data_IF_950168121696
#
_entry.id   IF_950168121696
#
_cell.length_a   1.000
_cell.length_b   1.000
_cell.length_c   1.000
_cell.angle_alpha   90.00
_cell.angle_beta   90.00
_cell.angle_gamma   90.00
#
_symmetry.space_group_name_H-M   'P 1'
#
loop_
_entity.id
_entity.type
_entity.pdbx_description
1 polymer ?
#
# COMPACT_ATOMS: atom_id res chain seq x y z
N UNK A 1 27.28 -22.13 -4.21
CA UNK A 1 26.37 -22.03 -3.54
C UNK A 1 26.41 -22.77 -2.23
N UNK A 2 26.39 -21.66 -1.35
CA UNK A 2 26.55 -22.11 0.09
C UNK A 2 25.91 -23.30 0.28
N UNK A 3 26.48 -24.39 0.62
CA UNK A 3 25.54 -25.45 1.70
C UNK A 3 25.51 -25.28 3.05
N UNK A 4 24.97 -24.15 3.42
CA UNK A 4 24.65 -23.68 4.63
C UNK A 4 23.03 -24.18 5.34
N UNK A 5 23.05 -25.22 6.61
CA UNK A 5 21.67 -25.12 7.25
C UNK A 5 21.33 -24.25 7.68
N UNK A 6 19.89 -23.87 7.10
CA UNK A 6 19.34 -22.26 7.67
C UNK A 6 19.47 -21.90 9.29
N UNK A 7 19.78 -22.83 9.82
CA UNK A 7 20.04 -22.38 11.47
C UNK A 7 21.59 -21.68 11.87
N UNK A 8 22.05 -22.17 10.88
CA UNK A 8 23.61 -22.02 11.13
C UNK A 8 23.72 -20.81 10.46
N UNK A 9 23.22 -20.21 9.48
CA UNK A 9 23.22 -19.33 8.84
C UNK A 9 22.52 -17.83 9.65
N UNK A 10 21.05 -18.01 10.13
CA UNK A 10 21.06 -17.14 11.16
C UNK A 10 22.00 -16.54 12.40
N UNK A 11 22.58 -17.84 12.66
CA UNK A 11 23.50 -17.92 13.78
C UNK A 11 24.40 -16.91 13.22
N UNK A 12 24.76 -17.27 11.97
CA UNK A 12 25.85 -16.17 11.90
C UNK A 12 25.45 -14.75 11.61
N UNK A 13 24.82 -14.66 10.77
CA UNK A 13 24.04 -12.83 10.70
C UNK A 13 23.51 -12.77 12.27
N UNK A 14 23.14 -13.24 13.09
CA UNK A 14 22.96 -12.32 14.66
C UNK A 14 24.14 -12.49 15.18
N UNK A 15 25.36 -13.26 15.15
CA UNK A 15 26.87 -13.01 15.42
C UNK A 15 27.18 -11.36 14.42
N UNK A 16 27.14 -11.85 13.07
CA UNK A 16 27.75 -10.82 12.82
C UNK A 16 27.01 -9.36 12.96
N UNK A 17 25.86 -9.08 13.25
CA UNK A 17 25.10 -7.74 13.66
C UNK A 17 25.52 -7.17 14.72
N UNK A 18 25.71 -8.51 15.94
CA UNK A 18 25.96 -8.00 17.29
C UNK A 18 27.45 -7.98 17.18
N UNK A 19 28.13 -8.14 16.46
CA UNK A 19 30.23 -7.42 16.43
C UNK A 19 29.99 -6.87 15.78
N UNK A 20 28.86 -6.29 14.99
CA UNK A 20 29.45 -4.54 14.29
C UNK A 20 28.74 -3.77 15.04
N UNK A 21 27.46 -4.03 15.72
CA UNK A 21 26.98 -2.86 16.78
C UNK A 21 28.34 -2.68 17.95
N UNK A 22 28.93 -3.83 18.18
CA UNK A 22 30.08 -3.36 19.44
C UNK A 22 30.85 -2.40 18.79
N UNK A 23 31.50 -2.97 17.30
CA UNK A 23 32.75 -2.40 17.03
C UNK A 23 32.35 -0.96 16.29
N UNK A 24 30.91 -0.71 15.74
CA UNK A 24 30.94 0.52 15.79
C UNK A 24 30.33 2.08 16.72
N UNK A 25 30.32 0.97 17.70
CA UNK A 25 29.86 2.48 19.25
C UNK A 25 31.69 2.15 19.71
N UNK A 26 32.72 1.29 19.89
CA UNK A 26 33.87 1.18 19.89
C UNK A 26 34.56 2.38 19.19
N UNK A 27 33.80 2.65 17.84
CA UNK A 27 35.03 3.18 17.25
C UNK A 27 33.95 4.79 16.83
N UNK A 28 33.09 4.70 18.04
CA UNK A 28 32.37 6.13 18.04
C UNK A 28 31.37 6.30 16.87
N UNK A 29 31.25 5.57 16.00
CA UNK A 29 30.29 5.10 14.62
C UNK A 29 28.58 4.74 15.04
N UNK A 30 28.02 5.36 16.02
CA UNK A 30 26.67 5.05 16.49
C UNK A 30 25.67 5.31 15.32
N UNK A 31 25.41 6.69 14.32
CA UNK A 31 25.12 6.49 13.18
C UNK A 31 25.04 5.41 12.27
N UNK A 32 25.96 5.25 12.57
CA UNK A 32 26.02 3.74 11.54
C UNK A 32 25.05 2.26 11.79
N UNK A 33 24.36 2.42 13.09
CA UNK A 33 23.78 1.12 14.11
C UNK A 33 22.06 1.52 13.72
N UNK A 34 22.04 2.49 13.14
CA UNK A 34 20.88 2.43 12.37
C UNK A 34 20.48 2.29 10.74
N UNK A 35 21.84 1.76 10.05
CA UNK A 35 21.66 1.27 8.84
C UNK A 35 21.74 -0.37 8.83
N UNK A 36 22.25 -0.54 10.15
CA UNK A 36 22.17 -2.20 10.47
C UNK A 36 20.75 -2.64 9.65
N UNK A 37 20.50 -4.05 9.58
CA UNK A 37 19.83 -5.07 9.31
C UNK A 37 19.10 -4.93 10.44
N UNK A 38 17.69 -5.32 10.89
CA UNK A 38 16.68 -5.65 11.67
C UNK A 38 16.60 -7.40 11.59
N UNK A 39 17.09 -7.50 13.02
CA UNK A 39 17.40 -9.06 13.51
C UNK A 39 16.97 -9.47 14.29
N UNK A 40 15.43 -8.70 14.76
CA UNK A 40 14.43 -9.07 15.39
C UNK A 40 13.37 -10.35 14.39
N UNK A 41 13.80 -10.37 13.18
CA UNK A 41 12.89 -11.00 12.43
C UNK A 41 13.83 -12.11 12.10
N UNK A 42 14.73 -12.86 12.65
CA UNK A 42 15.96 -13.60 13.00
C UNK A 42 15.39 -14.26 14.06
N UNK A 43 15.04 -13.86 15.03
CA UNK A 43 14.93 -14.14 16.72
C UNK A 43 13.57 -14.89 16.67
N UNK A 44 12.76 -14.32 16.51
CA UNK A 44 11.03 -14.60 15.72
C UNK A 44 11.10 -14.95 14.84
N UNK A 45 11.20 -16.28 14.51
CA UNK A 45 10.54 -16.28 13.20
C UNK A 45 9.47 -16.33 13.34
N UNK A 46 8.44 -16.34 14.63
CA UNK A 46 6.71 -16.68 14.35
C UNK A 46 6.24 -15.51 14.14
N UNK A 47 6.90 -14.51 14.56
CA UNK A 47 6.47 -12.71 13.63
C UNK A 47 6.59 -12.53 12.63
N UNK A 48 7.70 -13.81 11.75
CA UNK A 48 6.48 -13.64 10.45
C UNK A 48 5.28 -14.54 10.43
N UNK A 49 4.44 -13.42 10.58
CA UNK A 49 2.80 -13.48 10.47
C UNK A 49 3.18 -14.68 9.27
N UNK A 50 2.35 -15.77 9.24
CA UNK A 50 1.96 -16.83 7.87
C UNK A 50 1.38 -15.46 7.17
N UNK A 51 2.29 -15.28 5.84
CA UNK A 51 2.22 -14.38 4.46
C UNK A 51 0.94 -15.30 4.10
N UNK A 52 -0.62 -14.48 4.07
CA UNK A 52 -1.32 -14.33 3.83
C UNK A 52 -2.00 -15.08 2.26
N UNK A 53 -1.29 -15.78 1.59
CA UNK A 53 -1.40 -15.13 0.20
C UNK A 53 -2.50 -15.24 -0.35
N UNK A 54 -3.15 -14.07 -0.65
CA UNK A 54 -4.92 -13.80 -1.03
C UNK A 54 -4.82 -14.21 -2.76
N UNK A 55 -5.61 -14.88 -3.07
CA UNK A 55 -5.59 -15.40 -4.48
C UNK A 55 -6.94 -14.49 -4.81
N UNK A 56 -7.07 -14.32 -6.21
CA UNK A 56 -8.21 -13.58 -7.11
C UNK A 56 -9.42 -14.64 -7.22
N UNK A 57 -10.87 -13.56 -6.74
CA UNK A 57 -11.96 -13.89 -6.60
C UNK A 57 -12.49 -13.36 -7.29
N UNK A 58 -12.82 -13.63 -8.44
CA UNK A 58 -14.06 -13.13 -9.54
C UNK A 58 -15.29 -13.33 -9.25
N UNK A 59 -15.82 -13.82 -8.21
CA UNK A 59 -16.80 -14.49 -7.60
C UNK A 59 -17.34 -12.87 -6.81
N UNK A 60 -16.40 -13.35 -5.91
CA UNK A 60 -16.35 -11.82 -4.67
C UNK A 60 -16.17 -11.19 -5.43
N UNK A 61 -15.31 -10.30 -6.48
CA UNK A 61 -15.39 -9.51 -6.74
C UNK A 61 -16.21 -8.67 -7.48
N UNK A 62 -17.19 -9.49 -8.10
CA UNK A 62 -18.36 -9.12 -8.77
C UNK A 62 -19.35 -9.08 -7.87
N UNK A 63 -19.24 -9.53 -6.89
CA UNK A 63 -20.33 -9.46 -5.85
C UNK A 63 -20.29 -8.00 -5.16
N UNK A 64 -19.01 -7.31 -4.70
CA UNK A 64 -18.29 -6.11 -4.08
C UNK A 64 -18.51 -4.92 -5.29
N UNK A 65 -18.72 -5.42 -6.45
CA UNK A 65 -19.22 -4.45 -7.52
C UNK A 65 -20.62 -4.67 -7.46
N UNK A 66 -21.09 -5.30 -7.52
CA UNK A 66 -22.72 -5.41 -7.02
C UNK A 66 -23.63 -4.43 -5.73
N UNK A 67 -22.75 -5.15 -4.62
CA UNK A 67 -22.95 -3.50 -3.79
C UNK A 67 -22.80 -2.57 -3.95
N UNK A 68 -21.49 -1.94 -4.34
CA UNK A 68 -20.85 -0.60 -4.58
C UNK A 68 -22.24 0.26 -5.86
N UNK A 69 -22.73 -0.94 -7.30
CA UNK A 69 -23.66 -0.26 -7.33
C UNK A 69 -24.95 -0.13 -6.89
N UNK A 70 -25.33 -0.72 -5.78
CA UNK A 70 -26.55 -0.68 -5.16
C UNK A 70 -26.41 0.83 -4.03
N UNK A 71 -25.20 1.17 -3.63
CA UNK A 71 -24.85 2.08 -2.73
C UNK A 71 -25.14 3.73 -3.29
N UNK A 72 -24.91 3.48 -4.75
CA UNK A 72 -25.23 4.64 -5.97
C UNK A 72 -26.65 5.14 -5.71
N UNK A 73 -27.93 4.09 -5.58
CA UNK A 73 -29.11 4.54 -5.24
C UNK A 73 -29.62 4.75 -3.72
N UNK A 74 -29.17 3.98 -2.71
CA UNK A 74 -29.43 4.04 -1.54
C UNK A 74 -28.47 5.36 -1.25
N UNK A 75 -28.10 6.34 -0.90
CA UNK A 75 -27.23 7.30 -0.38
C UNK A 75 -26.37 7.37 0.65
N UNK A 76 -25.40 5.66 0.33
CA UNK A 76 -24.82 5.04 1.62
C UNK A 76 -23.89 6.40 2.34
N UNK A 77 -23.48 5.81 3.18
CA UNK A 77 -22.15 6.13 4.01
C UNK A 77 -20.68 6.35 3.65
N UNK A 78 -20.23 7.53 3.62
CA UNK A 78 -18.55 7.56 2.67
C UNK A 78 -17.90 6.26 3.27
N UNK A 79 -18.22 5.78 4.68
CA UNK A 79 -17.07 4.94 5.32
C UNK A 79 -17.37 3.10 4.42
N UNK A 80 -18.88 3.03 4.35
CA UNK A 80 -19.31 1.65 3.79
C UNK A 80 -18.85 1.86 2.37
N UNK A 81 -18.88 2.84 1.37
CA UNK A 81 -18.68 2.67 0.30
C UNK A 81 -17.40 2.11 0.19
N UNK A 82 -16.43 2.99 0.83
CA UNK A 82 -14.75 2.84 0.78
C UNK A 82 -14.13 1.60 1.34
N UNK A 83 -14.98 1.12 2.67
CA UNK A 83 -14.76 0.05 3.14
C UNK A 83 -14.70 -1.37 1.86
N UNK A 84 -16.00 -1.06 1.23
CA UNK A 84 -16.41 -2.28 0.11
C UNK A 84 -15.60 -2.00 -0.97
N UNK A 85 -15.56 -1.03 -1.40
CA UNK A 85 -14.08 -0.98 -2.20
C UNK A 85 -13.16 -1.76 -1.95
N UNK A 86 -12.69 -1.62 -0.94
CA UNK A 86 -11.47 -1.66 -0.08
C UNK A 86 -10.94 -3.31 -0.18
N UNK A 87 -12.30 -4.13 0.29
CA UNK A 87 -12.74 -5.32 0.87
C UNK A 87 -12.66 -5.94 -0.87
N UNK A 88 -13.35 -5.37 -2.09
CA UNK A 88 -13.28 -5.96 -3.01
C UNK A 88 -11.65 -6.00 -3.77
N UNK A 89 -11.34 -4.54 -3.37
CA UNK A 89 -9.83 -4.73 -4.00
C UNK A 89 -8.88 -5.71 -2.97
N UNK A 90 -9.15 -6.14 -1.70
CA UNK A 90 -7.98 -6.87 -1.10
C UNK A 90 -8.54 -8.52 -1.21
N UNK A 91 -9.71 -8.72 -1.44
CA UNK A 91 -10.20 -9.95 -1.28
C UNK A 91 -10.40 -10.65 -3.39
N UNK A 92 -11.35 -9.46 -3.63
CA UNK A 92 -11.47 -9.86 -5.05
C UNK A 92 -10.06 -9.68 -5.65
N UNK A 93 -9.30 -8.84 -6.13
CA UNK A 93 -8.47 -8.58 -6.43
C UNK A 93 -6.94 -9.50 -6.21
N UNK A 94 -6.84 -10.14 -4.75
CA UNK A 94 -6.14 -10.99 -4.28
C UNK A 94 -5.21 -9.90 -3.99
N UNK A 95 -4.95 -8.79 -3.25
CA UNK A 95 -3.49 -7.97 -2.94
C UNK A 95 -3.52 -7.88 -1.90
N UNK A 96 -2.29 -7.47 -0.68
CA UNK A 96 -1.63 -8.30 0.22
C UNK A 96 -2.15 -6.89 1.32
N UNK A 97 -2.38 -5.54 0.33
CA UNK A 97 -3.33 -4.83 1.59
C UNK A 97 -3.44 -3.66 0.77
N UNK A 98 -4.18 -2.23 1.66
CA UNK A 98 -5.03 -1.67 0.95
C UNK A 98 -4.99 -0.49 1.51
N UNK A 99 -5.02 0.66 1.47
CA UNK A 99 -5.68 1.69 2.03
C UNK A 99 -6.17 3.05 1.66
N UNK A 100 -7.45 3.73 2.09
CA UNK A 100 -7.74 5.35 1.82
C UNK A 100 -6.86 5.63 2.43
N UNK A 101 -6.07 7.30 2.02
CA UNK A 101 -5.50 8.29 2.41
C UNK A 101 -6.00 8.96 2.16
N UNK A 102 -6.27 10.31 3.04
CA UNK A 102 -6.89 11.26 2.93
C UNK A 102 -5.83 13.36 2.69
N UNK A 103 -6.06 13.64 2.01
CA UNK A 103 -5.38 14.99 2.05
C UNK A 103 -5.75 15.18 2.95
N UNK A 104 -4.06 16.12 4.11
CA UNK A 104 -4.51 17.18 5.05
C UNK A 104 -5.18 18.32 4.94
N UNK A 105 -5.79 18.86 5.65
CA UNK A 105 -6.14 20.03 4.99
C UNK A 105 -5.19 21.63 4.79
N UNK A 106 -3.82 21.61 4.63
CA UNK A 106 -2.62 22.28 4.36
C UNK A 106 -2.51 21.44 2.75
N UNK A 107 -2.94 20.37 2.19
CA UNK A 107 -3.24 19.44 1.00
C UNK A 107 -1.61 19.51 0.85
N UNK A 108 -0.64 19.29 1.63
CA UNK A 108 0.84 18.77 1.59
C UNK A 108 1.24 17.83 1.52
N UNK A 109 0.11 17.01 2.38
CA UNK A 109 -0.07 15.57 3.37
C UNK A 109 -0.86 14.25 3.14
N UNK A 110 -0.75 13.58 2.40
CA UNK A 110 -1.71 11.81 2.62
C UNK A 110 -1.74 11.01 4.10
N UNK A 111 -2.56 11.60 4.85
CA UNK A 111 -3.01 10.44 5.79
C UNK A 111 -3.83 9.19 5.90
N UNK A 112 -3.48 8.21 6.28
CA UNK A 112 -4.18 7.28 6.02
C UNK A 112 -5.52 7.36 7.23
N UNK A 113 -6.88 6.96 6.52
CA UNK A 113 -8.02 6.77 7.15
C UNK A 113 -8.53 5.51 7.41
N UNK A 114 -8.28 4.67 6.48
CA UNK A 114 -9.00 3.28 6.68
C UNK A 114 -7.70 2.36 5.56
N UNK A 115 -7.58 1.52 6.54
CA UNK A 115 -6.66 0.72 6.32
C UNK A 115 -7.15 -1.09 6.29
N UNK A 116 -6.78 -1.77 5.32
CA UNK A 116 -7.00 -2.87 5.20
C UNK A 116 -6.43 -4.39 4.77
N UNK A 117 -5.87 -5.38 5.25
CA UNK A 117 -5.19 -6.40 4.90
C UNK A 117 -4.04 -6.39 5.87
N UNK A 118 -3.10 -7.08 5.49
CA UNK A 118 -1.58 -7.12 6.28
C UNK A 118 -1.07 -6.13 6.43
N UNK A 119 -0.61 -6.20 8.04
CA UNK A 119 -0.04 -4.98 8.49
C UNK A 119 -0.98 -3.51 8.54
N UNK A 120 -2.23 -3.45 8.39
CA UNK A 120 -3.30 -2.36 8.28
C UNK A 120 -3.30 -1.73 9.76
N UNK A 121 -2.48 -1.84 10.82
CA UNK A 121 -2.87 -0.97 12.02
C UNK A 121 -1.13 0.01 11.74
N UNK A 122 -0.02 -1.01 10.93
CA UNK A 122 1.08 -0.18 10.81
C UNK A 122 0.60 0.98 9.94
N UNK A 123 0.26 0.21 8.61
CA UNK A 123 0.38 1.11 7.61
C UNK A 123 -1.00 2.64 8.25
N UNK A 124 -1.86 2.44 8.95
CA UNK A 124 -2.73 3.04 9.42
C UNK A 124 -1.89 4.15 10.31
N UNK A 125 -1.04 3.75 10.95
CA UNK A 125 0.01 4.67 11.85
C UNK A 125 0.98 5.63 11.28
N UNK A 126 1.99 4.52 10.44
CA UNK A 126 2.77 5.11 9.59
C UNK A 126 3.31 5.44 8.22
N UNK A 127 2.44 5.11 7.53
CA UNK A 127 1.99 5.19 6.03
C UNK A 127 1.51 7.03 5.86
N UNK A 128 1.83 7.88 5.90
CA UNK A 128 1.59 9.14 5.52
C UNK A 128 2.88 9.22 4.35
N UNK A 129 2.11 10.22 3.78
CA UNK A 129 2.88 10.36 2.39
C UNK A 129 2.84 11.87 2.52
N UNK A 130 3.86 12.53 1.80
CA UNK A 130 4.50 13.69 1.68
C UNK A 130 4.34 14.28 0.21
N UNK A 131 3.61 15.53 -0.13
CA UNK A 131 3.59 15.99 -1.56
C UNK A 131 4.80 16.48 -2.12
N UNK A 132 5.96 15.60 -2.55
CA UNK A 132 7.33 16.23 -2.53
C UNK A 132 7.48 16.50 -4.32
N UNK A 133 8.19 17.15 -4.52
CA UNK A 133 8.81 17.05 -6.02
C UNK A 133 7.56 17.68 -6.80
N UNK A 134 8.21 17.88 -7.90
CA UNK A 134 7.31 18.75 -9.46
C UNK A 134 7.37 17.61 -9.98
N UNK A 135 6.24 16.77 -10.70
CA UNK A 135 5.54 15.92 -11.50
C UNK A 135 6.15 14.34 -10.99
N UNK A 136 5.68 14.41 -9.71
CA UNK A 136 5.67 12.95 -9.48
C UNK A 136 4.79 12.38 -9.68
N UNK A 137 4.66 10.71 -9.43
CA UNK A 137 3.30 10.02 -9.90
C UNK A 137 1.84 10.34 -8.82
N UNK A 138 2.26 10.52 -7.64
CA UNK A 138 1.61 11.54 -6.31
C UNK A 138 0.77 12.60 -6.26
N UNK A 139 1.42 13.36 -7.24
CA UNK A 139 1.13 14.90 -7.29
C UNK A 139 0.48 14.79 -8.90
N UNK A 140 0.69 14.09 -9.53
CA UNK A 140 -0.23 13.69 -10.93
C UNK A 140 -1.48 13.10 -10.65
N UNK A 141 -1.53 12.27 -9.71
CA UNK A 141 -2.98 11.77 -9.34
C UNK A 141 -3.31 12.42 -8.93
N UNK A 142 -3.03 13.44 -8.19
CA UNK A 142 -4.12 14.29 -6.97
C UNK A 142 -4.58 15.24 -8.17
N UNK A 143 -3.45 16.00 -8.62
CA UNK A 143 -3.82 17.31 -9.51
C UNK A 143 -4.48 16.80 -10.91
N UNK A 144 -3.92 16.17 -11.48
CA UNK A 144 -4.33 15.62 -12.95
C UNK A 144 -5.46 14.65 -12.80
N UNK A 145 -5.93 14.22 -11.81
CA UNK A 145 -6.75 13.37 -11.42
C UNK A 145 -6.56 11.68 -11.99
N UNK A 146 -5.02 11.31 -12.46
CA UNK A 146 -4.59 10.07 -13.03
C UNK A 146 -3.83 8.98 -12.16
N UNK A 147 -5.04 7.90 -12.80
CA UNK A 147 -4.82 6.76 -12.14
C UNK A 147 -3.45 6.14 -12.73
N UNK A 148 -2.69 5.50 -11.73
CA UNK A 148 -1.43 5.33 -11.61
C UNK A 148 -0.98 3.87 -10.90
N UNK A 149 0.14 2.72 -11.90
CA UNK A 149 0.51 2.46 -11.18
C UNK A 149 2.00 1.66 -11.49
N UNK A 150 2.68 1.02 -10.36
CA UNK A 150 3.98 0.40 -10.62
C UNK A 150 3.83 -1.01 -10.61
N UNK A 151 4.69 -1.50 -11.55
CA UNK A 151 4.57 -2.87 -11.77
C UNK A 151 5.35 -3.81 -13.26
N UNK A 152 5.07 -4.76 -12.77
CA UNK A 152 5.81 -5.40 -14.46
C UNK A 152 5.31 -5.35 -15.27
N UNK A 153 5.86 -4.13 -16.02
CA UNK A 153 5.35 -4.03 -17.52
C UNK A 153 4.69 -2.18 -17.92
N UNK A 154 4.75 -1.97 -16.46
CA UNK A 154 4.28 -0.54 -16.36
C UNK A 154 5.41 0.39 -16.58
N UNK A 155 4.84 1.87 -17.26
CA UNK A 155 5.76 2.89 -17.38
C UNK A 155 6.78 3.31 -16.27
N UNK A 156 7.95 3.57 -15.85
CA UNK A 156 8.64 4.40 -14.97
C UNK A 156 8.26 5.42 -14.67
N UNK A 157 7.24 5.59 -13.31
CA UNK A 157 7.10 7.16 -12.86
C UNK A 157 8.14 7.57 -12.06
N UNK A 158 8.23 9.04 -12.16
CA UNK A 158 8.91 9.79 -10.49
C UNK A 158 8.32 9.64 -9.32
N UNK A 159 8.55 8.52 -8.30
CA UNK A 159 7.83 8.81 -7.12
C UNK A 159 8.19 9.73 -6.23
N UNK A 160 9.29 10.39 -5.73
CA UNK A 160 9.91 10.87 -4.84
C UNK A 160 10.14 10.15 -3.65
N UNK A 161 11.25 10.67 -3.09
CA UNK A 161 11.70 9.80 -1.62
C UNK A 161 10.76 8.99 -1.01
N UNK A 162 10.19 9.91 -0.67
CA UNK A 162 9.16 9.46 0.72
C UNK A 162 8.42 7.93 0.19
N UNK A 163 7.57 8.21 -1.03
CA UNK A 163 7.04 6.86 -1.42
C UNK A 163 8.07 5.84 -2.15
N UNK A 164 9.06 5.67 -2.71
CA UNK A 164 9.97 5.25 -2.95
C UNK A 164 10.78 4.11 -1.89
N UNK A 165 10.59 4.83 -0.77
CA UNK A 165 10.79 4.49 0.64
C UNK A 165 9.54 3.34 1.06
N UNK A 166 8.42 3.21 0.56
CA UNK A 166 7.25 3.02 1.51
C UNK A 166 6.56 2.05 0.56
N UNK A 167 6.76 1.88 -0.27
CA UNK A 167 5.97 1.35 -1.15
C UNK A 167 6.87 0.10 -1.56
N UNK A 168 6.56 -1.58 -2.18
CA UNK A 168 7.28 -2.37 -2.50
C UNK A 168 8.02 -2.49 -4.19
N UNK A 169 9.01 -2.90 -4.52
CA UNK A 169 9.39 -2.77 -5.89
C UNK A 169 8.87 -3.66 -6.42
N UNK A 170 7.82 -4.76 -5.92
CA UNK A 170 7.56 -5.39 -6.66
C UNK A 170 6.45 -4.69 -7.58
N UNK A 171 6.27 -3.59 -7.34
CA UNK A 171 4.96 -2.62 -7.68
C UNK A 171 3.66 -2.61 -6.76
N UNK A 172 2.86 -1.01 -7.21
CA UNK A 172 1.72 -0.85 -6.31
C UNK A 172 0.77 0.05 -7.42
N UNK A 173 -0.71 0.09 -6.50
CA UNK A 173 -1.61 0.75 -7.33
C UNK A 173 -2.12 2.10 -6.59
N UNK A 174 -2.59 3.35 -7.08
CA UNK A 174 -2.62 4.44 -6.86
C UNK A 174 -3.75 5.33 -7.97
N UNK A 175 -4.90 5.20 -7.36
CA UNK A 175 -6.03 6.03 -8.15
C UNK A 175 -6.84 7.35 -7.06
N UNK A 176 -6.90 8.70 -7.41
CA UNK A 176 -7.68 9.35 -6.83
C UNK A 176 -8.92 9.10 -5.98
N UNK A 177 -9.21 9.50 -5.06
CA UNK A 177 -10.49 9.20 -4.24
C UNK A 177 -11.04 10.87 -4.24
N UNK A 178 -12.21 11.01 -5.23
CA UNK A 178 -13.00 12.08 -5.52
C UNK A 178 -14.47 12.18 -5.02
N UNK A 179 -14.55 13.50 -4.43
CA UNK A 179 -16.17 13.57 -4.13
C UNK A 179 -16.17 15.07 -4.65
N UNK A 180 -17.47 15.16 -5.55
CA UNK A 180 -17.93 16.40 -6.72
C UNK A 180 -16.76 17.11 -7.01
N UNK A 181 -16.09 16.06 -7.68
CA UNK A 181 -15.24 16.39 -8.59
C UNK A 181 -13.92 16.67 -8.58
N UNK A 182 -13.68 16.76 -6.81
CA UNK A 182 -12.61 17.17 -6.09
C UNK A 182 -12.02 16.25 -5.76
N UNK A 183 -10.29 15.93 -5.82
CA UNK A 183 -10.07 14.73 -5.10
C UNK A 183 -9.81 15.61 -3.53
N UNK A 184 -10.17 14.41 -3.04
CA UNK A 184 -10.01 14.66 -0.98
C UNK A 184 -8.71 13.51 -0.90
N UNK A 185 -8.43 12.42 -1.07
CA UNK A 185 -7.64 11.55 -0.80
C UNK A 185 -6.91 10.37 -2.16
N UNK A 186 -6.49 9.42 -1.37
CA UNK A 186 -5.91 8.62 -3.16
C UNK A 186 -6.43 7.22 -2.47
N UNK A 187 -6.61 6.16 -3.17
CA UNK A 187 -6.45 4.72 -3.03
C UNK A 187 -5.16 4.08 -3.30
N UNK A 188 -4.77 3.51 -2.64
CA UNK A 188 -3.85 2.62 -2.39
C UNK A 188 -3.98 1.08 -1.88
N UNK A 189 -2.88 0.67 -3.07
CA UNK A 189 -2.91 -0.84 -2.63
C UNK A 189 -1.49 -1.83 -2.89
N UNK A 190 -1.26 -2.57 -2.13
CA UNK A 190 -0.08 -3.47 -2.79
C UNK A 190 0.04 -4.80 -2.59
N UNK A 191 1.32 -5.27 -2.96
CA UNK A 191 1.40 -7.25 -2.51
C UNK A 191 3.19 -7.02 -2.18
N UNK A 192 2.70 -6.68 -0.66
CA UNK A 192 4.10 -5.76 -0.53
C UNK A 192 4.36 -7.58 0.59
N UNK A 193 3.55 -7.97 1.22
CA UNK A 193 3.71 -9.16 2.08
C UNK A 193 4.27 -10.40 1.32
N UNK A 194 3.71 -10.60 0.24
CA UNK A 194 3.72 -11.98 -0.62
C UNK A 194 4.30 -11.59 -1.38
N UNK A 195 5.17 -9.76 -1.79
CA UNK A 195 6.19 -10.06 -2.95
C UNK A 195 5.80 -9.93 -4.17
N UNK A 196 4.41 -10.69 -4.43
CA UNK A 196 4.30 -10.71 -6.16
C UNK A 196 4.23 -9.66 -6.72
N UNK A 197 4.42 -9.91 -8.12
CA UNK A 197 4.31 -8.62 -9.09
C UNK A 197 2.98 -8.34 -9.01
N UNK A 198 2.74 -6.55 -9.73
CA UNK A 198 1.58 -6.17 -9.99
C UNK A 198 1.93 -6.08 -11.50
N UNK A 199 0.24 -6.78 -12.11
CA UNK A 199 0.01 -6.99 -13.24
C UNK A 199 -0.82 -5.73 -13.83
N UNK A 200 -0.80 -5.30 -15.50
CA UNK A 200 -1.68 -4.76 -15.97
C UNK A 200 -3.71 -4.99 -15.52
N UNK A 201 -3.73 -6.27 -15.54
CA UNK A 201 -5.08 -7.06 -15.31
C UNK A 201 -5.44 -6.61 -13.68
N UNK A 202 -4.82 -6.38 -12.56
CA UNK A 202 -4.52 -6.09 -11.32
C UNK A 202 -5.13 -4.68 -11.63
N UNK A 203 -4.51 -3.67 -12.36
CA UNK A 203 -4.74 -2.79 -12.48
C UNK A 203 -5.87 -2.05 -13.12
N UNK A 204 -6.61 -2.61 -13.73
CA UNK A 204 -8.09 -2.56 -14.57
C UNK A 204 -9.03 -2.74 -13.79
N UNK A 205 -8.57 -4.01 -12.74
CA UNK A 205 -9.82 -4.42 -11.63
C UNK A 205 -10.25 -3.47 -10.79
N UNK A 206 -8.64 -2.93 -10.69
CA UNK A 206 -8.38 -1.83 -9.59
C UNK A 206 -8.88 -0.67 -9.48
N UNK A 207 -9.04 -0.10 -11.10
CA UNK A 207 -9.60 1.09 -11.95
C UNK A 207 -11.25 0.98 -11.65
N UNK A 208 -11.92 0.11 -12.22
CA UNK A 208 -12.96 -0.06 -11.71
C UNK A 208 -13.84 -0.05 -10.57
N UNK A 209 -13.65 -0.70 -9.35
CA UNK A 209 -13.98 -0.52 -8.08
C UNK A 209 -13.41 0.87 -7.41
N UNK A 210 -12.64 1.38 -7.84
CA UNK A 210 -12.13 3.00 -7.41
C UNK A 210 -12.91 4.12 -8.31
N UNK A 211 -13.42 4.23 -9.79
CA UNK A 211 -14.08 4.63 -10.30
C UNK A 211 -15.82 4.09 -10.05
N UNK A 212 -15.93 3.52 -9.78
CA UNK A 212 -17.20 2.91 -9.59
C UNK A 212 -17.61 3.58 -8.11
N UNK A 213 -16.62 3.68 -6.96
CA UNK A 213 -17.06 4.18 -5.87
C UNK A 213 -16.62 5.74 -5.66
N UNK A 214 -16.02 6.47 -6.50
CA UNK A 214 -16.16 7.50 -6.88
C UNK A 214 -17.59 7.89 -7.42
N UNK A 215 -18.12 7.63 -8.50
CA UNK A 215 -19.16 7.72 -9.32
C UNK A 215 -20.53 8.14 -7.77
N UNK A 216 -20.51 6.41 -6.59
CA UNK A 216 -20.96 6.50 -6.00
C UNK A 216 -21.13 7.84 -5.35
N UNK A 217 -19.85 8.52 -4.83
CA UNK A 217 -19.56 9.48 -4.19
C UNK A 217 -20.36 10.68 -5.10
N UNK A 218 -19.91 11.04 -6.32
CA UNK A 218 -20.71 11.99 -6.75
C UNK A 218 -21.98 11.96 -6.83
N UNK A 219 -22.74 11.01 -7.09
CA UNK A 219 -24.30 10.89 -6.77
C UNK A 219 -24.93 10.96 -5.53
N UNK A 220 -24.41 10.22 -4.37
CA UNK A 220 -24.77 11.04 -3.14
C UNK A 220 -24.55 12.07 -3.00
N UNK A 221 -23.52 12.63 -2.66
CA UNK A 221 -23.41 13.91 -2.35
C UNK A 221 -23.62 15.15 -3.53
N UNK A 222 -23.89 15.23 -4.25
CA UNK A 222 -25.00 16.22 -5.18
C UNK A 222 -26.01 16.90 -4.33
N UNK A 223 -25.80 18.14 -4.34
CA UNK A 223 -26.39 19.01 -3.22
C UNK A 223 -27.21 19.36 -4.65
#
# INVERSE_FOLDING_TARGET
>A
MLKLDTDEFRGRVLRCSNATVKLAEAYGAKVLIGYLPDTDLLLHPERLAEVVVREENLAFQLKKLRELTGFAVEKTDFNKVVTTALEGILEGIGLDRCAVLLLSPSRRMLQPRIALGDGAEEMRNDFILELEGRGTLLKDCIENQKLAWQGEGADKAVLGEQLARKVPASGFLLAPLQVDNKVIGVYYADRASSGRDIHPEDFDSFSHFVQLANICFSVAFRH
#
